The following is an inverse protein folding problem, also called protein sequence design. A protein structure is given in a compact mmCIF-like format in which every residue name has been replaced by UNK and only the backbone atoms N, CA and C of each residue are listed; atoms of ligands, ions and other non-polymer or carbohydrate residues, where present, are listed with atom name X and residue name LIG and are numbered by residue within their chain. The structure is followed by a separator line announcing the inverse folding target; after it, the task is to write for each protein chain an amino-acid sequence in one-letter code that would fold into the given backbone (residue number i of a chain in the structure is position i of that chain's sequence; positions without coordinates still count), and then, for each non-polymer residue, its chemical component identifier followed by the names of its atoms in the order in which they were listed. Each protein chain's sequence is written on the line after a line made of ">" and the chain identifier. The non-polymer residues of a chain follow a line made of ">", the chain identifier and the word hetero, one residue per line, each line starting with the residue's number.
data_IF_616146004797
#
_entry.id   IF_616146004797
#
_cell.length_a   1.000
_cell.length_b   1.000
_cell.length_c   1.000
_cell.angle_alpha   90.00
_cell.angle_beta   90.00
_cell.angle_gamma   90.00
#
_symmetry.space_group_name_H-M   'P 1'
#
loop_
_entity.id
_entity.type
_entity.pdbx_description
1 polymer ?
#
# COMPACT_ATOMS: atom_id res chain seq x y z
N UNK A 1 -46.57 3.47 -10.47
CA UNK A 1 -45.23 3.67 -10.16
C UNK A 1 -44.63 5.10 -9.28
N UNK A 2 -45.12 6.34 -9.58
CA UNK A 2 -44.81 7.40 -8.99
C UNK A 2 -45.27 8.12 -7.71
N UNK A 3 -46.08 6.93 -7.17
CA UNK A 3 -46.86 7.67 -6.06
C UNK A 3 -46.70 7.04 -4.51
N UNK A 4 -45.61 6.08 -4.68
CA UNK A 4 -44.92 5.81 -3.00
C UNK A 4 -43.74 6.18 -2.76
N UNK A 5 -43.13 7.54 -3.37
CA UNK A 5 -42.25 8.37 -3.01
C UNK A 5 -42.53 9.49 -2.65
N UNK A 6 -44.04 9.78 -2.43
CA UNK A 6 -44.45 11.41 -1.83
C UNK A 6 -45.20 11.08 -0.21
N UNK A 7 -45.04 9.75 0.14
CA UNK A 7 -46.00 9.26 1.15
C UNK A 7 -45.31 8.42 2.31
N UNK A 8 -44.16 8.02 2.42
CA UNK A 8 -43.58 7.06 2.80
C UNK A 8 -44.33 5.71 3.03
N UNK A 9 -44.67 5.41 1.79
CA UNK A 9 -45.44 4.23 1.87
C UNK A 9 -45.22 2.79 1.15
N UNK A 10 -43.41 3.13 1.13
CA UNK A 10 -42.87 1.88 0.40
C UNK A 10 -42.93 0.50 1.46
N UNK A 11 -42.94 0.67 2.29
CA UNK A 11 -43.51 -0.64 3.55
C UNK A 11 -44.70 -1.60 2.83
N UNK A 12 -45.85 -0.86 2.49
CA UNK A 12 -47.02 -1.05 2.34
C UNK A 12 -47.36 -1.26 0.74
N UNK A 13 -46.65 -0.80 0.01
CA UNK A 13 -46.49 -1.35 -1.24
C UNK A 13 -45.31 -2.55 -1.29
N UNK A 14 -44.66 -2.78 -0.79
CA UNK A 14 -43.41 -3.70 -0.46
C UNK A 14 -44.72 -4.97 -0.45
N UNK A 15 -44.79 -4.83 1.06
CA UNK A 15 -45.87 -5.82 1.37
C UNK A 15 -46.76 -6.51 0.86
N UNK A 16 -47.45 -5.47 -0.16
CA UNK A 16 -48.79 -5.85 -0.84
C UNK A 16 -47.98 -6.71 -2.43
N UNK A 17 -46.87 -5.98 -2.55
CA UNK A 17 -46.29 -6.40 -4.06
C UNK A 17 -45.89 -7.85 -3.61
N UNK A 18 -45.40 -8.32 -2.49
CA UNK A 18 -44.93 -9.74 -2.31
C UNK A 18 -46.04 -10.87 -2.35
N UNK A 19 -47.47 -10.59 -2.11
CA UNK A 19 -48.51 -11.23 -2.30
C UNK A 19 -49.04 -11.19 -3.88
N UNK A 20 -49.23 -9.80 -4.70
CA UNK A 20 -49.63 -9.64 -5.61
C UNK A 20 -48.76 -10.05 -6.95
N UNK A 21 -47.46 -9.01 -6.87
CA UNK A 21 -46.36 -9.04 -7.91
C UNK A 21 -45.18 -9.37 -7.38
N UNK A 22 -44.77 -10.60 -7.15
CA UNK A 22 -43.27 -10.93 -6.22
C UNK A 22 -42.33 -10.25 -7.27
N UNK A 23 -42.33 -10.17 -8.49
CA UNK A 23 -41.15 -9.16 -9.22
C UNK A 23 -40.94 -8.38 -9.39
N UNK A 24 -42.04 -7.29 -9.15
CA UNK A 24 -42.09 -6.10 -8.73
C UNK A 24 -41.36 -5.52 -7.63
N UNK A 25 -41.01 -6.77 -6.71
CA UNK A 25 -40.92 -6.42 -5.37
C UNK A 25 -38.96 -5.92 -5.00
N UNK A 26 -38.42 -6.48 -6.02
CA UNK A 26 -37.10 -6.04 -6.22
C UNK A 26 -36.73 -4.40 -6.96
N UNK A 27 -37.77 -4.35 -7.52
CA UNK A 27 -37.81 -2.96 -7.95
C UNK A 27 -38.45 -1.98 -6.94
N UNK A 28 -39.12 -1.75 -5.53
CA UNK A 28 -39.61 -1.74 -4.54
C UNK A 28 -38.48 -1.48 -3.89
N UNK A 29 -37.82 -2.28 -3.30
CA UNK A 29 -36.86 -2.77 -2.68
C UNK A 29 -35.94 -1.36 -2.67
N UNK A 30 -35.07 -1.74 -4.24
CA UNK A 30 -34.01 -1.04 -4.74
C UNK A 30 -34.73 0.87 -4.59
N UNK A 31 -35.75 0.97 -4.59
CA UNK A 31 -36.44 2.47 -4.85
C UNK A 31 -36.20 3.08 -2.91
N UNK A 32 -36.62 2.00 -2.79
CA UNK A 32 -36.68 2.52 -1.23
C UNK A 32 -35.58 2.39 -0.55
N UNK A 33 -35.02 1.51 -0.90
CA UNK A 33 -33.02 2.05 -0.73
C UNK A 33 -32.38 3.21 -1.43
N UNK A 34 -32.80 3.78 -2.54
CA UNK A 34 -32.48 4.87 -2.94
C UNK A 34 -33.44 6.31 -2.14
N UNK A 35 -34.16 6.09 -2.23
CA UNK A 35 -35.01 7.01 -0.69
C UNK A 35 -34.24 7.42 0.59
N UNK A 36 -34.32 6.47 0.71
CA UNK A 36 -33.14 5.82 2.29
C UNK A 36 -31.99 7.11 2.48
N UNK A 37 -31.17 6.15 0.88
CA UNK A 37 -30.06 7.64 1.01
C UNK A 37 -30.27 8.66 0.77
N UNK A 38 -31.54 9.42 -0.11
CA UNK A 38 -31.67 10.92 0.07
C UNK A 38 -31.80 11.57 1.72
N UNK A 39 -32.70 10.34 2.19
CA UNK A 39 -32.56 11.10 3.61
C UNK A 39 -31.78 10.67 4.80
N UNK A 40 -30.27 10.44 3.82
CA UNK A 40 -28.94 10.15 5.08
C UNK A 40 -29.14 8.93 5.65
N UNK A 41 -30.14 8.15 5.56
CA UNK A 41 -29.92 6.76 6.50
C UNK A 41 -30.01 5.92 5.57
N UNK A 42 -28.26 5.91 5.55
CA UNK A 42 -27.49 4.74 4.42
C UNK A 42 -27.63 3.48 5.50
N UNK A 43 -27.72 3.01 6.58
CA UNK A 43 -27.62 1.56 7.27
C UNK A 43 -28.96 1.58 7.11
N UNK A 44 -30.11 1.67 7.02
CA UNK A 44 -31.70 1.05 6.26
C UNK A 44 -31.60 1.25 5.54
N UNK A 45 -31.09 1.83 4.66
CA UNK A 45 -31.33 1.52 2.72
C UNK A 45 -30.43 0.21 2.60
N UNK A 46 -29.31 -0.70 3.36
CA UNK A 46 -28.33 -1.54 3.28
C UNK A 46 -28.93 -2.94 2.65
N UNK A 47 -30.06 -3.05 3.67
CA UNK A 47 -31.04 -4.71 3.95
C UNK A 47 -31.66 -4.16 2.57
N UNK A 48 -32.15 -2.95 2.26
CA UNK A 48 -33.00 -2.82 0.84
C UNK A 48 -32.50 -3.33 -0.16
N UNK A 49 -31.35 -2.30 -0.61
CA UNK A 49 -30.07 -2.99 -1.15
C UNK A 49 -30.17 -4.38 -1.49
N UNK A 50 -29.76 -4.97 -0.40
CA UNK A 50 -29.66 -6.57 0.01
C UNK A 50 -30.94 -7.06 -1.31
N UNK A 51 -31.71 -6.75 -0.43
CA UNK A 51 -33.16 -7.30 -0.94
C UNK A 51 -33.33 -7.48 -2.21
N UNK A 52 -32.80 -6.20 -3.10
CA UNK A 52 -33.43 -5.57 -4.36
C UNK A 52 -32.20 -6.33 -5.18
N UNK A 53 -31.31 -7.00 -4.25
CA UNK A 53 -29.99 -7.43 -5.08
C UNK A 53 -28.95 -6.80 -5.75
N UNK A 54 -28.99 -5.28 -5.06
CA UNK A 54 -28.55 -4.34 -5.90
C UNK A 54 -27.02 -4.35 -4.95
N UNK A 55 -26.04 -5.42 -5.30
CA UNK A 55 -25.02 -5.17 -4.36
C UNK A 55 -23.74 -4.31 -4.46
N UNK A 56 -23.87 -3.71 -5.04
CA UNK A 56 -22.74 -2.52 -5.35
C UNK A 56 -22.93 -1.26 -4.33
N UNK A 57 -25.11 -0.69 -3.95
CA UNK A 57 -25.35 0.20 -3.83
C UNK A 57 -25.41 0.14 -2.59
N UNK A 58 -25.63 -1.64 -2.28
CA UNK A 58 -25.56 -2.55 -0.98
C UNK A 58 -23.90 -1.91 -0.22
N UNK A 59 -22.89 -2.39 -0.94
CA UNK A 59 -21.42 -1.93 -0.98
C UNK A 59 -20.89 -1.05 -0.25
N UNK A 60 -21.65 0.12 -1.32
CA UNK A 60 -21.02 1.73 -1.44
C UNK A 60 -21.98 2.50 -0.31
N UNK A 61 -23.23 1.89 0.48
CA UNK A 61 -23.63 2.45 1.77
C UNK A 61 -23.09 1.81 3.48
N UNK A 62 -22.48 0.47 2.68
CA UNK A 62 -22.21 -0.28 3.68
C UNK A 62 -20.64 0.13 4.26
N UNK A 63 -19.79 0.55 3.35
CA UNK A 63 -18.79 1.71 3.21
C UNK A 63 -18.95 2.96 3.97
N UNK A 64 -19.92 3.80 3.47
CA UNK A 64 -19.98 5.15 3.63
C UNK A 64 -20.69 5.08 5.24
N UNK A 65 -21.21 3.95 5.68
CA UNK A 65 -21.56 3.80 7.03
C UNK A 65 -20.60 3.27 7.91
N UNK A 66 -19.21 3.16 7.33
CA UNK A 66 -18.48 2.54 7.94
C UNK A 66 -18.45 0.98 8.56
N UNK A 67 -19.50 0.72 8.00
CA UNK A 67 -19.94 -1.34 8.47
C UNK A 67 -18.67 -1.91 7.79
N UNK A 68 -17.82 -1.94 7.54
CA UNK A 68 -16.75 -2.67 7.34
C UNK A 68 -16.87 -4.50 7.37
N UNK A 69 -16.98 -4.84 8.73
CA UNK A 69 -17.33 -6.20 8.33
C UNK A 69 -18.77 -6.76 7.41
N UNK A 70 -19.67 -5.84 7.03
CA UNK A 70 -21.00 -5.70 6.40
C UNK A 70 -20.61 -6.14 5.39
N UNK A 71 -19.43 -5.00 4.30
CA UNK A 71 -19.05 -4.90 3.38
C UNK A 71 -18.66 -5.73 2.80
N UNK A 72 -17.57 -6.31 4.01
CA UNK A 72 -16.37 -7.90 3.20
C UNK A 72 -17.79 -8.92 2.81
N UNK A 73 -18.61 -8.89 4.23
CA UNK A 73 -19.80 -10.00 3.99
C UNK A 73 -20.43 -9.68 2.81
N UNK A 74 -21.25 -8.89 2.44
CA UNK A 74 -21.60 -8.81 0.93
C UNK A 74 -20.44 -9.07 0.11
N UNK A 75 -19.06 -8.27 0.29
CA UNK A 75 -18.30 -8.69 -1.35
C UNK A 75 -17.91 -9.78 -1.57
N UNK A 76 -17.49 -10.77 0.10
CA UNK A 76 -17.38 -12.25 -0.38
C UNK A 76 -18.69 -13.24 -1.24
N UNK A 77 -19.39 -12.47 -1.10
CA UNK A 77 -20.97 -13.12 -1.88
C UNK A 77 -20.79 -12.58 -3.50
N UNK A 78 -19.95 -11.71 -3.65
CA UNK A 78 -20.09 -11.46 -5.37
C UNK A 78 -19.38 -12.21 -6.17
N UNK A 79 -19.13 -11.63 -7.49
CA UNK A 79 -18.07 -12.25 -8.14
C UNK A 79 -16.81 -11.53 -8.15
N UNK A 80 -15.72 -12.34 -8.54
CA UNK A 80 -14.21 -11.66 -8.12
C UNK A 80 -14.30 -10.38 -8.87
N UNK A 81 -14.63 -10.29 -10.11
CA UNK A 81 -14.11 -8.85 -10.75
C UNK A 81 -14.99 -7.41 -10.23
N UNK A 82 -16.05 -7.63 -9.26
CA UNK A 82 -16.91 -6.63 -8.47
C UNK A 82 -16.32 -6.51 -7.42
N UNK A 83 -15.57 -7.77 -6.58
CA UNK A 83 -15.47 -7.55 -5.26
C UNK A 83 -13.97 -6.85 -5.32
N UNK A 84 -13.24 -7.09 -6.14
CA UNK A 84 -11.95 -6.55 -6.39
C UNK A 84 -11.62 -5.34 -6.64
N UNK A 85 -12.42 -4.15 -7.02
CA UNK A 85 -12.69 -3.10 -7.01
C UNK A 85 -12.76 -2.49 -5.55
N UNK A 86 -13.67 -2.86 -4.52
CA UNK A 86 -14.38 -2.61 -3.25
C UNK A 86 -12.94 -3.26 -2.37
N UNK A 87 -12.05 -4.32 -2.22
CA UNK A 87 -11.12 -4.44 -1.58
C UNK A 87 -10.07 -3.77 -1.07
N UNK A 88 -9.45 -3.00 -1.73
CA UNK A 88 -8.53 -1.90 -1.70
C UNK A 88 -9.13 -0.73 -0.64
N UNK A 89 -10.23 -0.24 -0.99
CA UNK A 89 -11.17 0.29 -0.48
C UNK A 89 -11.08 0.21 1.41
N UNK A 90 -11.59 -0.54 1.42
CA UNK A 90 -11.63 -1.02 2.52
C UNK A 90 -10.39 -1.63 3.33
N UNK A 91 -9.71 -1.89 2.59
CA UNK A 91 -8.07 -2.59 3.40
C UNK A 91 -7.31 -1.06 3.58
N UNK A 92 -7.80 0.28 2.97
CA UNK A 92 -7.24 1.35 3.40
C UNK A 92 -7.78 1.54 4.76
N UNK A 93 -8.66 1.45 4.78
CA UNK A 93 -9.54 1.90 6.72
C UNK A 93 -8.46 0.67 7.90
N UNK A 94 -8.37 -0.47 6.91
CA UNK A 94 -7.66 -1.17 8.19
C UNK A 94 -5.76 -0.97 8.41
N UNK A 95 -5.38 -0.50 7.15
CA UNK A 95 -4.39 0.10 7.53
C UNK A 95 -4.38 1.56 8.27
N UNK A 96 -5.35 2.45 8.20
CA UNK A 96 -5.17 3.25 8.94
C UNK A 96 -5.64 2.92 10.71
N UNK A 97 -5.87 1.91 10.50
CA UNK A 97 -6.29 1.13 12.18
C UNK A 97 -4.61 0.76 12.86
N UNK A 98 -4.18 0.17 12.02
CA UNK A 98 -2.40 -0.31 11.64
C UNK A 98 -2.85 -1.89 12.06
N UNK A 99 -4.28 -1.97 11.54
CA UNK A 99 -4.34 -3.80 11.15
C UNK A 99 -4.03 -4.42 10.19
N UNK A 100 -2.61 -4.72 9.43
CA UNK A 100 -1.89 -4.91 8.68
C UNK A 100 -2.43 -6.29 8.17
N UNK A 101 -2.64 -7.45 9.25
CA UNK A 101 -3.22 -8.86 8.52
C UNK A 101 -4.47 -8.69 7.75
N UNK A 102 -5.40 -7.88 8.51
CA UNK A 102 -7.08 -7.90 8.02
C UNK A 102 -6.50 -7.02 6.31
N UNK A 103 -5.65 -5.97 6.75
CA UNK A 103 -5.47 -5.32 5.04
C UNK A 103 -4.33 -5.70 4.27
N UNK A 104 -3.75 -6.80 4.52
CA UNK A 104 -2.99 -7.90 3.64
C UNK A 104 -4.19 -9.21 3.07
N UNK A 105 -4.70 -9.30 4.24
CA UNK A 105 -6.32 -10.44 3.01
C UNK A 105 -7.04 -9.59 2.38
N UNK A 106 -7.32 -8.56 2.74
CA UNK A 106 -7.95 -7.69 1.63
C UNK A 106 -7.20 -7.07 0.36
N UNK A 107 -5.93 -6.81 0.35
CA UNK A 107 -5.13 -6.47 -0.56
C UNK A 107 -4.98 -7.95 -1.88
N UNK A 108 -4.90 -8.89 -1.12
CA UNK A 108 -4.75 -10.24 -1.80
C UNK A 108 -6.00 -10.63 -2.53
N UNK A 109 -6.92 -10.69 -1.49
CA UNK A 109 -8.16 -11.00 -2.34
C UNK A 109 -9.11 -10.18 -3.50
N UNK A 110 -8.43 -8.45 -3.49
CA UNK A 110 -8.63 -7.49 -4.49
C UNK A 110 -7.48 -7.63 -5.74
N UNK A 111 -6.52 -8.50 -5.64
CA UNK A 111 -5.04 -8.80 -6.98
C UNK A 111 -4.26 -7.81 -6.46
N UNK A 112 -4.21 -7.12 -5.30
CA UNK A 112 -3.61 -5.62 -4.67
C UNK A 112 -2.01 -5.98 -4.88
N UNK A 113 -1.55 -7.09 -4.57
CA UNK A 113 -0.59 -7.99 -3.75
C UNK A 113 1.03 -6.79 -3.86
N UNK A 114 0.96 -5.37 -4.71
CA UNK A 114 1.80 -4.45 -4.88
C UNK A 114 1.62 -3.48 -3.71
N UNK A 115 -0.08 -2.91 -3.95
CA UNK A 115 0.12 -2.00 -2.52
C UNK A 115 0.03 -2.98 -1.00
N UNK A 116 -0.48 -4.16 -1.03
CA UNK A 116 -0.21 -5.09 0.37
C UNK A 116 1.31 -5.12 0.68
N UNK A 117 2.62 -4.98 -0.34
CA UNK A 117 3.78 -5.54 0.00
C UNK A 117 4.75 -3.87 0.22
N UNK A 118 3.65 -2.85 -0.33
CA UNK A 118 4.02 -1.14 -0.05
C UNK A 118 3.40 -0.83 0.91
N UNK A 119 2.54 -1.08 1.53
CA UNK A 119 1.95 -1.32 2.98
C UNK A 119 2.65 -1.72 4.05
N UNK A 120 2.80 -2.81 3.98
CA UNK A 120 4.19 -3.42 5.38
C UNK A 120 5.31 -2.59 5.06
N UNK A 121 6.34 -2.30 3.70
CA UNK A 121 7.25 -1.29 3.63
C UNK A 121 6.97 0.10 4.58
N UNK A 122 6.48 0.74 3.98
CA UNK A 122 5.56 2.28 4.16
C UNK A 122 5.24 1.74 6.16
N UNK A 123 4.92 0.83 7.22
CA UNK A 123 4.76 0.35 8.09
C UNK A 123 6.46 0.25 8.63
N UNK A 124 7.13 0.04 7.74
CA UNK A 124 8.55 -0.52 8.42
C UNK A 124 8.54 -1.78 9.17
N UNK A 125 7.55 -2.85 8.26
CA UNK A 125 7.45 -4.33 8.30
C UNK A 125 8.02 -4.75 7.29
N UNK A 126 9.51 -4.85 7.25
CA UNK A 126 10.28 -5.53 6.36
C UNK A 126 10.06 -6.68 5.79
N UNK A 127 10.18 -7.81 6.73
CA UNK A 127 10.07 -9.15 6.70
C UNK A 127 8.82 -10.06 6.24
N UNK A 128 7.88 -9.04 7.21
CA UNK A 128 6.43 -9.31 6.06
C UNK A 128 6.34 -9.04 4.24
N UNK A 129 6.60 -7.63 4.68
CA UNK A 129 7.09 -7.38 3.02
C UNK A 129 7.67 -8.34 2.42
N UNK A 130 9.07 -8.59 2.41
CA UNK A 130 9.49 -9.33 1.94
C UNK A 130 8.79 -11.06 1.37
N UNK A 131 8.29 -11.66 2.82
CA UNK A 131 7.68 -12.47 3.01
C UNK A 131 6.70 -12.57 1.76
N UNK A 132 5.60 -11.67 2.03
CA UNK A 132 5.03 -11.05 0.91
C UNK A 132 5.43 -11.54 -0.59
N UNK A 133 6.37 -10.51 -0.49
CA UNK A 133 6.74 -10.74 -2.05
C UNK A 133 7.40 -11.55 -2.68
N UNK A 134 7.93 -12.55 -2.23
CA UNK A 134 8.62 -13.86 -2.45
C UNK A 134 7.42 -14.76 -3.02
N UNK A 135 6.30 -14.85 -1.80
CA UNK A 135 5.39 -16.07 -2.56
C UNK A 135 4.60 -15.26 -3.73
N UNK A 136 4.35 -14.57 -3.75
CA UNK A 136 4.06 -13.69 -5.00
C UNK A 136 4.31 -13.22 -6.39
N UNK A 137 5.40 -13.17 -6.40
CA UNK A 137 6.14 -12.24 -7.67
C UNK A 137 7.04 -13.14 -7.86
N UNK A 138 7.43 -12.64 -9.19
CA UNK A 138 8.62 -13.36 -9.40
C UNK A 138 10.15 -12.60 -8.79
N UNK A 139 11.33 -13.47 -8.62
CA UNK A 139 12.59 -12.83 -7.96
C UNK A 139 13.26 -11.68 -8.08
N UNK A 140 12.79 -11.39 -9.89
CA UNK A 140 13.75 -10.29 -10.39
C UNK A 140 12.35 -9.13 -10.24
N UNK A 141 11.27 -9.29 -9.94
CA UNK A 141 10.29 -8.28 -9.77
C UNK A 141 10.11 -7.74 -8.61
N UNK A 142 10.47 -8.99 -7.48
CA UNK A 142 10.83 -8.44 -6.16
C UNK A 142 11.75 -7.91 -5.70
N UNK A 143 13.02 -8.22 -6.64
CA UNK A 143 14.35 -7.03 -6.76
C UNK A 143 14.17 -5.81 -7.30
N UNK A 144 13.61 -5.73 -8.59
CA UNK A 144 13.06 -4.36 -9.18
C UNK A 144 12.71 -3.63 -7.92
N UNK A 145 11.71 -3.97 -7.45
CA UNK A 145 10.87 -3.37 -6.14
C UNK A 145 11.56 -2.76 -5.00
N UNK A 146 12.06 -3.17 -4.71
CA UNK A 146 13.01 -3.02 -3.41
C UNK A 146 13.85 -2.27 -3.56
N UNK A 147 15.01 -2.22 -5.00
CA UNK A 147 15.90 -1.44 -5.13
C UNK A 147 15.05 0.14 -5.49
N UNK A 148 13.80 0.37 -5.98
CA UNK A 148 12.89 1.19 -6.46
C UNK A 148 13.22 1.93 -4.91
N UNK A 149 12.37 1.14 -4.39
CA UNK A 149 12.01 1.90 -2.79
C UNK A 149 13.84 2.19 -2.26
N UNK A 150 14.64 1.46 -2.44
CA UNK A 150 15.98 1.46 -1.66
C UNK A 150 16.72 3.51 -2.40
N UNK A 151 16.09 3.39 -3.73
CA UNK A 151 16.68 4.74 -4.09
C UNK A 151 15.77 5.78 -3.53
N UNK A 152 14.37 5.44 -3.02
CA UNK A 152 13.55 6.81 -2.73
C UNK A 152 13.87 6.76 -1.42
N UNK A 153 14.69 6.15 -0.48
CA UNK A 153 14.86 6.01 0.94
C UNK A 153 16.55 6.67 0.95
N UNK A 154 17.28 6.54 -0.34
CA UNK A 154 18.25 7.59 -0.54
C UNK A 154 18.13 9.03 -0.99
N UNK A 155 16.68 9.09 -1.49
CA UNK A 155 16.60 10.73 -1.61
C UNK A 155 15.86 11.28 -0.22
N UNK A 156 15.38 10.66 0.04
CA UNK A 156 14.84 11.19 1.57
C UNK A 156 16.19 11.22 2.49
N UNK A 157 17.29 10.90 2.23
CA UNK A 157 18.66 10.80 3.26
C UNK A 157 18.19 9.57 4.31
N UNK A 158 17.72 8.71 4.37
CA UNK A 158 17.57 7.63 5.00
C UNK A 158 18.22 6.04 4.52
N UNK A 159 19.76 6.74 4.76
CA UNK A 159 20.86 5.54 4.19
C UNK A 159 20.66 4.37 4.94
N UNK A 160 20.52 3.90 6.00
CA UNK A 160 20.67 2.74 6.80
C UNK A 160 19.34 1.72 5.95
N UNK A 161 18.28 2.81 5.72
CA UNK A 161 16.97 1.72 5.29
C UNK A 161 17.43 1.66 3.97
N UNK A 162 17.79 2.45 3.16
CA UNK A 162 18.39 1.67 1.74
C UNK A 162 19.54 0.69 2.00
N UNK A 163 20.12 0.86 2.56
CA UNK A 163 21.56 -0.34 2.67
C UNK A 163 20.56 -1.87 2.89
N UNK A 164 19.49 -1.81 3.91
CA UNK A 164 19.00 -2.68 4.10
C UNK A 164 17.95 -3.38 3.06
N UNK A 165 17.58 -2.68 2.43
CA UNK A 165 16.87 -3.37 1.31
C UNK A 165 17.80 -3.54 -0.03
N UNK A 166 18.54 -2.82 -0.11
CA UNK A 166 20.05 -3.14 -1.30
C UNK A 166 20.57 -4.49 -0.88
N UNK A 167 20.81 -5.13 0.81
CA UNK A 167 21.07 -6.16 1.30
C UNK A 167 20.08 -7.12 0.97
N UNK A 168 19.23 -7.18 1.14
CA UNK A 168 17.21 -7.91 1.32
C UNK A 168 17.44 -8.82 0.15
N UNK A 169 17.75 -8.04 -0.79
CA UNK A 169 17.99 -8.27 -2.90
C UNK A 169 19.08 -9.29 -3.02
N UNK A 170 20.08 -9.14 -2.04
CA UNK A 170 21.42 -9.77 -2.48
C UNK A 170 22.18 -8.76 -3.91
N UNK A 171 22.16 -7.28 -3.39
CA UNK A 171 22.62 -6.16 -4.43
C UNK A 171 23.55 -5.53 -3.14
N UNK A 172 24.72 -6.15 -2.48
CA UNK A 172 25.25 -5.30 -1.77
C UNK A 172 25.78 -3.87 -2.60
N UNK A 173 26.66 -4.34 -3.57
CA UNK A 173 27.16 -3.30 -4.77
C UNK A 173 26.32 -1.91 -4.87
N UNK A 174 25.02 -1.93 -4.80
CA UNK A 174 24.29 -0.56 -5.26
C UNK A 174 24.02 -0.05 -3.75
N UNK A 175 24.41 -0.63 -2.27
CA UNK A 175 24.54 0.12 -0.90
C UNK A 175 25.81 0.73 -1.26
N UNK A 176 27.15 -0.09 -1.83
CA UNK A 176 28.54 0.69 -1.97
C UNK A 176 28.57 1.75 -2.33
N UNK A 177 27.77 2.01 -3.80
CA UNK A 177 27.93 2.67 -4.70
C UNK A 177 27.37 4.08 -4.07
N UNK A 178 25.84 3.71 -3.28
CA UNK A 178 25.45 4.89 -2.46
C UNK A 178 26.05 5.28 -1.42
N UNK A 179 26.69 4.81 -0.22
CA UNK A 179 27.71 5.22 -0.01
C UNK A 179 28.83 6.00 -0.36
N UNK A 180 29.47 5.43 -1.46
CA UNK A 180 30.29 6.21 -1.91
C UNK A 180 30.10 7.74 -2.57
N UNK A 181 28.57 8.11 -3.16
CA UNK A 181 28.43 9.01 -4.01
C UNK A 181 27.78 10.26 -2.33
N UNK A 182 27.44 9.52 -1.50
CA UNK A 182 27.06 10.21 0.19
C UNK A 182 28.64 10.67 0.68
N UNK A 183 29.26 10.32 0.37
CA UNK A 183 31.30 10.49 1.18
C UNK A 183 30.89 10.16 2.43
N UNK A 184 30.11 8.97 2.49
CA UNK A 184 30.15 7.68 4.18
C UNK A 184 31.18 6.94 3.58
N UNK A 185 32.51 6.93 3.77
CA UNK A 185 33.39 5.88 3.49
C UNK A 185 33.69 5.04 4.33
N UNK A 186 33.31 5.27 5.70
CA UNK A 186 33.43 4.63 7.16
C UNK A 186 32.38 2.98 6.78
N UNK A 187 31.45 3.57 6.33
CA UNK A 187 30.35 2.39 5.86
C UNK A 187 30.09 1.82 4.43
N UNK A 188 30.93 2.64 3.65
CA UNK A 188 31.30 1.95 2.18
C UNK A 188 32.26 0.90 2.93
N UNK A 189 33.52 0.96 3.41
CA UNK A 189 34.79 0.41 4.04
C UNK A 189 34.28 -0.95 4.44
N UNK A 190 33.00 -0.74 5.50
CA UNK A 190 32.42 -1.65 6.50
C UNK A 190 31.68 -2.72 5.06
N UNK A 191 30.95 -2.57 4.02
CA UNK A 191 30.30 -2.95 3.18
C UNK A 191 31.51 -4.08 2.12
N UNK A 192 32.33 -2.89 2.13
CA UNK A 192 33.44 -3.83 0.68
C UNK A 192 34.27 -5.20 1.90
N UNK A 193 34.56 -4.43 3.14
CA UNK A 193 34.90 -5.83 3.91
C UNK A 193 34.32 -6.77 4.35
N UNK A 194 32.99 -6.73 4.30
CA UNK A 194 32.16 -7.82 4.61
C UNK A 194 31.51 -8.87 3.10
N UNK A 195 31.89 -8.12 1.92
CA UNK A 195 31.29 -8.75 0.58
C UNK A 195 32.39 -8.84 -0.09
N UNK A 196 33.19 -7.77 -0.55
CA UNK A 196 34.38 -7.83 -1.33
C UNK A 196 35.65 -7.61 -0.76
N UNK A 197 36.40 -8.93 0.29
CA UNK A 197 37.43 -9.18 0.79
C UNK A 197 38.63 -8.60 -0.09
N UNK A 198 38.46 -8.79 -1.56
CA UNK A 198 39.57 -8.91 -2.34
C UNK A 198 40.24 -7.34 -3.02
N UNK A 199 38.86 -6.61 -2.73
CA UNK A 199 39.10 -4.96 -3.11
C UNK A 199 38.64 -4.23 -2.12
N UNK A 200 39.26 -4.60 -0.71
CA UNK A 200 39.44 -3.96 0.16
C UNK A 200 40.84 -3.08 0.52
N UNK A 201 42.06 -3.74 0.20
CA UNK A 201 43.05 -3.42 0.31
C UNK A 201 43.56 -2.11 -0.85
N UNK A 202 43.22 -1.95 -2.08
CA UNK A 202 42.65 -1.46 -3.29
C UNK A 202 41.97 -0.03 -2.67
N UNK A 203 40.51 -0.24 -1.95
CA UNK A 203 39.88 0.85 -1.33
C UNK A 203 40.52 1.78 -0.63
N UNK A 204 40.82 1.16 0.99
CA UNK A 204 42.12 1.70 1.54
C UNK A 204 43.11 2.92 0.87
N UNK A 205 43.82 2.29 -0.22
CA UNK A 205 44.76 2.79 -0.72
C UNK A 205 44.39 4.15 -1.50
N UNK A 206 43.32 3.57 -2.53
CA UNK A 206 42.45 4.59 -3.26
C UNK A 206 42.11 5.87 -1.88
N UNK A 207 41.31 5.45 -1.27
CA UNK A 207 40.65 6.50 -0.07
C UNK A 207 41.86 7.47 0.25
N UNK A 208 43.26 6.81 0.71
CA UNK A 208 44.00 7.56 1.39
C UNK A 208 44.86 8.31 0.23
N UNK A 209 45.49 7.89 -1.15
CA UNK A 209 45.25 8.98 -2.04
C UNK A 209 44.01 10.27 -2.16
N UNK A 210 42.64 10.00 -2.18
CA UNK A 210 42.01 10.86 -2.40
C UNK A 210 41.96 11.84 -1.09
N UNK A 211 42.44 11.14 0.74
CA UNK A 211 42.60 12.16 1.66
C UNK A 211 43.41 12.86 1.63
N UNK A 212 44.68 12.32 1.57
CA UNK A 212 46.22 13.34 0.93
C UNK A 212 45.87 14.37 -0.04
N UNK A 213 45.39 14.01 -0.92
CA UNK A 213 45.40 15.23 -1.90
C UNK A 213 44.12 16.25 -1.62
N UNK A 214 43.08 16.06 -0.92
CA UNK A 214 42.48 16.96 -0.45
C UNK A 214 43.30 17.98 0.76
N UNK A 215 44.25 17.45 1.81
CA UNK A 215 44.53 17.77 2.76
C UNK A 215 46.07 18.79 2.19
N UNK A 216 46.76 18.09 0.67
CA UNK A 216 47.73 18.89 0.20
C UNK A 216 47.49 20.39 -0.49
N UNK A 217 46.32 20.18 -0.93
CA UNK A 217 45.38 21.71 -1.65
C UNK A 217 45.21 22.73 -0.35
N UNK A 218 44.92 22.80 0.59
CA UNK A 218 44.76 23.36 1.94
C UNK A 218 45.61 23.91 2.13
N UNK A 219 46.94 23.05 2.00
CA UNK A 219 48.08 23.34 2.48
C UNK A 219 49.39 24.36 1.53
N UNK A 220 48.25 25.02 -0.04
CA UNK A 220 48.94 25.85 -0.35
C UNK A 220 48.63 27.28 -0.36
N UNK A 221 47.40 27.40 0.64
CA UNK A 221 47.15 28.71 1.15
C UNK A 221 47.54 29.46 1.80
N UNK A 222 48.68 28.93 2.57
CA UNK A 222 49.58 29.56 3.14
C UNK A 222 51.03 29.86 3.33
N UNK A 223 51.30 30.97 2.42
CA UNK A 223 52.87 31.30 2.39
C UNK A 223 52.78 32.60 2.75
N UNK A 224 53.03 33.05 4.12
CA UNK A 224 53.67 34.20 4.63
C UNK A 224 54.10 35.51 3.66
N UNK A 225 53.70 36.31 3.32
CA UNK A 225 54.17 37.49 2.30
C UNK A 225 54.97 38.07 3.66
N UNK A 226 56.64 37.44 3.89
CA UNK A 226 57.60 38.92 4.58
C UNK A 226 57.87 40.10 3.80
N UNK A 227 57.87 40.65 4.56
CA UNK A 227 57.89 42.23 4.47
C UNK A 227 59.37 42.48 4.57
#
# INVERSE_FOLDING_TARGET
>A
MECYHKGSAFLKAVELARSAFPAEVVKLEEGWGDHLVQQKQLDAAINHYIEARCSIKAIEAAIGTRQWKKAIYILDLQDRPTAAKYYPKIAQHYVALQDYQMAEELYVKGDRMKDAIEMYTQAGRWEQAHKLASKCMRPEDVSMLYITQAQEMEQQGKYKEAERLYITVDEPDLAITMYKKCKMYEEMIRLVAKYHKDLLSDTHLHLGKVKCFVSGQLGHIFEPKSL
#
